data_IF_156678499793
#
_entry.id   IF_156678499793
#
_cell.length_a   1.000
_cell.length_b   1.000
_cell.length_c   1.000
_cell.angle_alpha   90.00
_cell.angle_beta   90.00
_cell.angle_gamma   90.00
#
_symmetry.space_group_name_H-M   'P 1'
#
loop_
_entity.id
_entity.type
_entity.pdbx_description
1 polymer ?
#
# COMPACT_ATOMS: atom_id res chain seq x y z
N UNK A 1 -1.08 19.53 -7.86
CA UNK A 1 -1.52 19.03 -6.69
C UNK A 1 -1.62 17.95 -6.54
N UNK A 2 -0.51 17.15 -5.33
CA UNK A 2 -0.28 15.35 -5.49
C UNK A 2 -1.31 15.07 -4.87
N UNK A 3 -2.19 13.95 -6.11
CA UNK A 3 -3.56 13.25 -5.27
C UNK A 3 -2.68 12.17 -4.19
N UNK A 4 -2.40 12.45 -3.02
CA UNK A 4 -2.45 11.63 -1.62
C UNK A 4 -3.25 10.50 -1.72
N UNK A 5 -4.66 11.34 -1.69
CA UNK A 5 -5.87 10.86 -1.18
C UNK A 5 -6.93 11.37 -1.76
N UNK A 6 -7.59 10.42 -2.27
CA UNK A 6 -9.25 10.55 -3.37
C UNK A 6 -10.41 9.42 -2.77
N UNK A 7 -11.54 10.29 -2.39
CA UNK A 7 -12.83 9.59 -2.81
C UNK A 7 -13.26 8.57 -3.16
N UNK A 8 -13.67 7.46 -3.24
CA UNK A 8 -14.24 6.18 -3.89
C UNK A 8 -14.96 7.46 -5.17
N UNK A 9 -15.85 7.62 -5.05
CA UNK A 9 -16.30 8.65 -6.28
C UNK A 9 -15.47 9.48 -6.96
N UNK A 10 -14.33 9.29 -7.30
CA UNK A 10 -13.29 9.90 -7.94
C UNK A 10 -12.58 8.93 -8.45
N UNK A 11 -12.87 7.56 -8.38
CA UNK A 11 -12.07 6.07 -8.91
C UNK A 11 -12.82 6.04 -9.59
N UNK A 12 -11.40 5.56 -10.77
CA UNK A 12 -12.09 4.98 -11.79
C UNK A 12 -11.34 3.64 -12.34
N UNK A 13 -11.65 2.41 -13.21
CA UNK A 13 -10.83 1.35 -13.55
C UNK A 13 -9.27 1.92 -14.55
N UNK A 14 -9.43 3.17 -14.68
CA UNK A 14 -7.82 3.62 -15.72
C UNK A 14 -7.30 3.84 -15.06
N UNK A 15 -7.17 4.10 -13.28
CA UNK A 15 -6.75 4.50 -12.28
C UNK A 15 -5.64 3.29 -11.49
N UNK A 16 -5.81 2.26 -12.12
CA UNK A 16 -5.23 1.19 -11.77
C UNK A 16 -3.70 1.25 -10.98
N UNK A 17 -2.96 2.13 -11.56
CA UNK A 17 -1.69 2.04 -11.46
C UNK A 17 -0.94 3.21 -10.66
N UNK A 18 -2.52 4.06 -9.55
CA UNK A 18 -2.43 5.06 -8.65
C UNK A 18 -3.36 4.70 -7.46
N UNK A 19 -4.31 3.84 -7.44
CA UNK A 19 -5.39 3.34 -6.50
C UNK A 19 -5.06 1.57 -6.26
N UNK A 20 -4.78 0.89 -7.04
CA UNK A 20 -4.65 -0.32 -6.95
C UNK A 20 -6.22 -0.93 -7.15
N UNK A 21 -6.00 -2.73 -7.58
CA UNK A 21 -7.27 -2.80 -8.39
C UNK A 21 -8.43 -3.06 -7.31
N UNK A 22 -8.26 -3.26 -5.94
CA UNK A 22 -9.72 -3.42 -5.23
C UNK A 22 -10.01 -1.60 -4.97
N UNK A 23 -9.21 -0.54 -4.88
CA UNK A 23 -10.18 0.92 -5.22
C UNK A 23 -10.87 1.19 -6.43
N UNK A 24 -10.12 0.60 -7.21
CA UNK A 24 -10.98 1.00 -8.75
C UNK A 24 -12.01 0.29 -8.44
N UNK A 25 -11.91 -1.02 -8.38
CA UNK A 25 -13.49 -1.54 -8.09
C UNK A 25 -14.38 -0.73 -7.17
N UNK A 26 -13.83 -0.40 -6.01
CA UNK A 26 -14.64 0.19 -5.48
C UNK A 26 -15.28 1.63 -5.97
N UNK A 27 -14.71 2.06 -6.84
CA UNK A 27 -14.81 3.36 -7.26
C UNK A 27 -16.03 3.01 -8.27
N UNK A 28 -15.91 2.50 -9.47
CA UNK A 28 -16.75 1.57 -9.92
C UNK A 28 -17.93 1.41 -9.36
N UNK A 29 -18.38 0.47 -8.66
CA UNK A 29 -19.14 -0.03 -7.73
C UNK A 29 -20.11 1.45 -7.28
N UNK A 30 -19.15 2.37 -6.57
CA UNK A 30 -19.68 3.41 -6.15
C UNK A 30 -20.29 4.55 -6.98
N UNK A 31 -19.52 4.74 -8.35
CA UNK A 31 -19.79 5.42 -9.66
C UNK A 31 -21.44 4.91 -10.35
N UNK A 32 -21.62 3.54 -10.18
CA UNK A 32 -22.85 2.59 -10.40
C UNK A 32 -24.01 2.68 -9.72
N UNK A 33 -23.81 3.48 -8.62
CA UNK A 33 -24.46 3.45 -7.55
C UNK A 33 -25.29 2.47 -6.84
N UNK A 34 -23.94 1.59 -6.45
CA UNK A 34 -24.08 0.29 -5.66
C UNK A 34 -23.58 0.40 -4.39
N UNK A 35 -24.27 -0.49 -3.57
CA UNK A 35 -24.55 0.12 -2.09
C UNK A 35 -23.02 -0.21 -1.51
N UNK A 36 -21.81 1.00 -2.09
CA UNK A 36 -20.61 0.87 -1.33
C UNK A 36 -20.95 1.37 -0.15
N UNK A 37 -19.69 1.37 1.46
CA UNK A 37 -19.60 1.82 2.44
C UNK A 37 -18.69 3.36 1.75
N UNK A 38 -19.20 4.09 2.38
CA UNK A 38 -18.26 5.48 1.93
C UNK A 38 -16.70 5.46 2.73
N UNK A 39 -15.88 5.65 1.99
CA UNK A 39 -14.51 5.60 2.15
C UNK A 39 -13.76 6.74 1.32
N UNK A 40 -12.73 6.22 1.49
CA UNK A 40 -11.09 6.87 0.29
C UNK A 40 -9.90 5.77 0.41
N UNK A 41 -9.45 6.62 -0.70
CA UNK A 41 -8.25 5.87 -1.43
C UNK A 41 -6.47 6.43 -0.49
N UNK A 42 -5.98 6.21 -0.01
CA UNK A 42 -4.60 6.60 0.06
C UNK A 42 -3.99 6.20 -1.08
N UNK A 43 -3.24 6.82 -2.09
CA UNK A 43 -2.96 6.66 -3.35
C UNK A 43 -1.18 5.83 -3.35
N UNK A 44 -0.99 4.98 -4.32
CA UNK A 44 0.31 5.01 -4.57
C UNK A 44 1.57 6.40 -4.64
N UNK A 45 0.99 7.11 -4.51
CA UNK A 45 2.02 8.40 -4.55
C UNK A 45 2.39 8.87 -3.21
N UNK A 46 1.71 8.37 -2.23
CA UNK A 46 1.89 8.32 -1.17
C UNK A 46 3.21 7.31 -0.48
N UNK A 47 2.70 6.48 -1.06
CA UNK A 47 3.58 5.10 -0.76
C UNK A 47 5.01 5.57 -1.63
N UNK A 48 5.25 5.91 -2.44
CA UNK A 48 6.15 6.73 -3.37
C UNK A 48 6.88 7.37 -2.21
N UNK A 49 6.21 8.49 -2.00
CA UNK A 49 6.72 8.77 -0.98
C UNK A 49 7.84 8.45 0.37
N UNK A 50 6.75 7.86 0.87
CA UNK A 50 7.73 7.33 2.17
C UNK A 50 8.42 6.27 1.75
N UNK A 51 8.00 5.83 0.61
CA UNK A 51 9.67 4.46 -0.36
C UNK A 51 10.79 5.71 -0.21
N UNK A 52 10.39 6.64 -0.54
CA UNK A 52 11.95 7.46 -1.15
C UNK A 52 12.23 8.28 0.47
N UNK A 53 11.74 8.62 1.25
CA UNK A 53 11.59 8.88 2.73
C UNK A 53 12.91 8.24 3.58
N UNK A 54 12.14 6.85 3.04
CA UNK A 54 12.49 5.52 3.70
C UNK A 54 14.05 4.90 3.71
N UNK A 55 14.36 5.61 2.03
CA UNK A 55 15.82 5.05 1.61
C UNK A 55 15.57 3.63 0.93
N UNK A 56 14.58 3.25 0.79
CA UNK A 56 14.10 2.05 0.47
C UNK A 56 14.91 1.72 -1.06
N UNK A 57 15.21 2.69 -1.48
CA UNK A 57 15.48 2.31 -2.98
C UNK A 57 17.47 1.90 -2.61
N UNK A 58 18.06 2.89 -1.68
CA UNK A 58 19.44 2.20 -1.45
C UNK A 58 19.11 0.79 -0.66
N UNK A 59 18.63 0.38 -0.02
CA UNK A 59 18.36 -1.03 1.20
C UNK A 59 18.37 -2.25 -0.24
N UNK A 60 17.54 -1.68 -1.50
CA UNK A 60 17.36 -2.44 -2.54
C UNK A 60 18.53 -2.82 -3.42
N UNK A 61 18.87 -1.41 -3.82
CA UNK A 61 20.21 -1.63 -4.27
C UNK A 61 21.56 -2.39 -3.52
N UNK A 62 21.56 -2.42 -2.47
CA UNK A 62 22.53 -3.59 -1.57
C UNK A 62 22.19 -4.90 -1.60
N UNK A 63 21.20 -4.93 -2.14
CA UNK A 63 20.70 -6.34 -2.09
C UNK A 63 20.38 -6.96 -3.71
N UNK A 64 20.84 -5.91 -4.71
CA UNK A 64 21.14 -6.31 -5.69
C UNK A 64 22.14 -6.04 -6.48
N UNK A 65 23.05 -5.40 -6.04
CA UNK A 65 24.70 -5.33 -6.43
C UNK A 65 25.57 -6.27 -6.01
N UNK A 66 25.42 -6.93 -4.94
CA UNK A 66 26.03 -7.99 -4.09
C UNK A 66 26.40 -9.19 -4.91
N UNK A 67 27.60 -9.08 -5.85
CA UNK A 67 27.77 -10.29 -6.95
C UNK A 67 27.69 -11.40 -6.62
N UNK A 68 26.42 -11.85 -5.82
CA UNK A 68 25.89 -13.25 -5.16
C UNK A 68 24.45 -13.37 -5.86
N UNK A 69 24.21 -12.66 -6.42
CA UNK A 69 22.52 -13.05 -7.08
C UNK A 69 22.21 -14.05 -8.22
N UNK A 70 22.71 -15.88 -7.46
CA UNK A 70 22.38 -16.88 -8.38
C UNK A 70 20.70 -17.11 -7.78
N UNK A 71 19.87 -16.56 -8.81
CA UNK A 71 18.75 -16.55 -8.35
C UNK A 71 18.62 -17.64 -7.40
N UNK A 72 18.25 -17.49 -6.13
CA UNK A 72 17.74 -18.66 -5.05
C UNK A 72 18.92 -19.01 -3.48
N UNK A 73 19.07 -17.48 -3.20
CA UNK A 73 19.20 -17.27 -2.48
C UNK A 73 17.97 -16.54 -0.85
N UNK A 74 16.79 -17.58 -0.29
CA UNK A 74 16.00 -17.40 -0.24
C UNK A 74 16.63 -16.60 1.35
N UNK A 75 17.44 -17.00 1.85
CA UNK A 75 17.84 -16.20 3.26
C UNK A 75 18.21 -14.39 2.87
N UNK A 76 18.80 -14.40 1.92
CA UNK A 76 18.77 -13.00 1.55
C UNK A 76 17.76 -12.38 1.38
N UNK A 77 17.05 -13.15 0.72
CA UNK A 77 15.55 -12.39 0.12
C UNK A 77 14.66 -11.59 0.98
N UNK A 78 14.56 -12.74 2.01
CA UNK A 78 14.41 -12.61 3.45
C UNK A 78 15.10 -11.70 4.22
N UNK A 79 15.85 -11.31 4.12
CA UNK A 79 17.10 -10.19 5.00
C UNK A 79 16.75 -8.70 4.53
N UNK A 80 16.46 -8.68 2.93
CA UNK A 80 15.79 -7.93 2.61
C UNK A 80 14.67 -7.03 2.97
N UNK A 81 13.43 -8.32 2.71
CA UNK A 81 12.15 -7.99 3.23
C UNK A 81 12.06 -7.86 4.54
N UNK A 82 12.36 -8.31 5.58
CA UNK A 82 12.50 -7.46 6.56
C UNK A 82 13.40 -6.09 7.18
N UNK A 83 14.17 -5.98 6.37
CA UNK A 83 15.07 -4.72 6.50
C UNK A 83 13.87 -3.37 5.68
N UNK A 84 13.59 -3.65 4.60
CA UNK A 84 12.64 -2.62 4.09
C UNK A 84 11.39 -2.94 5.22
N UNK A 85 10.61 -3.77 5.47
CA UNK A 85 9.31 -3.64 6.08
C UNK A 85 9.97 -2.95 7.66
N UNK A 86 11.15 -3.14 8.54
CA UNK A 86 11.62 -2.66 9.24
C UNK A 86 11.84 -0.93 9.60
N UNK A 87 11.98 -0.24 7.84
CA UNK A 87 12.47 0.77 7.91
C UNK A 87 11.13 1.30 7.63
N UNK A 88 9.85 0.85 6.50
CA UNK A 88 8.35 1.51 6.44
C UNK A 88 7.81 1.41 7.85
N UNK A 89 8.24 0.41 9.48
CA UNK A 89 7.30 0.77 10.15
C UNK A 89 7.68 1.74 11.05
N UNK A 90 9.27 1.83 11.15
CA UNK A 90 9.98 2.89 11.74
C UNK A 90 9.69 4.68 11.02
N UNK A 91 9.42 4.92 9.88
CA UNK A 91 9.14 5.70 9.12
C UNK A 91 8.30 6.95 9.61
N UNK A 92 8.56 7.84 9.83
CA UNK A 92 7.50 9.14 10.35
C UNK A 92 6.84 9.18 8.86
N UNK A 93 5.29 9.15 8.74
CA UNK A 93 4.23 9.74 7.80
C UNK A 93 4.54 10.99 7.64
N UNK A 94 5.01 11.71 6.82
CA UNK A 94 5.25 12.82 6.50
C UNK A 94 3.80 13.85 6.16
N UNK A 95 3.59 15.29 6.95
CA UNK A 95 2.81 15.58 7.52
C UNK A 95 1.74 16.16 6.58
N UNK A 96 2.27 16.26 5.72
CA UNK A 96 1.45 16.45 4.29
C UNK A 96 0.60 15.47 3.57
N UNK A 97 1.52 14.28 4.02
CA UNK A 97 0.18 12.81 3.63
C UNK A 97 -0.51 12.82 5.00
N UNK A 98 -0.23 13.03 6.54
CA UNK A 98 -0.98 13.02 7.11
C UNK A 98 -2.42 13.61 7.84
N UNK A 99 -1.80 14.92 6.93
CA UNK A 99 -3.01 16.24 7.07
C UNK A 99 -3.83 15.64 6.29
N UNK A 100 -3.77 15.05 4.82
CA UNK A 100 -4.87 14.82 3.62
C UNK A 100 -5.82 13.62 4.62
N UNK A 101 -5.08 12.83 4.88
CA UNK A 101 -5.81 11.37 5.53
C UNK A 101 -6.54 11.67 7.03
N UNK A 102 -5.79 12.05 7.64
CA UNK A 102 -6.66 13.17 8.62
C UNK A 102 -7.57 14.29 7.89
N UNK A 103 -7.47 14.97 7.38
CA UNK A 103 -9.22 15.72 6.58
C UNK A 103 -9.98 14.35 6.19
N UNK A 104 -9.68 13.92 5.24
CA UNK A 104 -10.58 12.79 4.45
C UNK A 104 -11.34 11.53 5.86
N UNK A 105 -10.81 11.47 7.01
CA UNK A 105 -11.07 10.80 7.80
C UNK A 105 -11.70 11.48 8.25
N UNK A 106 -11.57 12.49 9.28
CA UNK A 106 -12.92 13.70 9.63
C UNK A 106 -14.17 13.60 8.51
N UNK A 107 -13.92 13.87 7.43
CA UNK A 107 -14.89 14.27 6.68
C UNK A 107 -15.77 12.72 6.88
N UNK A 108 -15.58 11.29 6.38
CA UNK A 108 -16.17 10.40 6.36
C UNK A 108 -16.99 10.03 8.01
N UNK A 109 -16.20 10.71 8.66
CA UNK A 109 -16.92 10.36 10.68
C UNK A 109 -18.07 11.46 10.97
N UNK A 110 -17.49 12.94 9.77
CA UNK A 110 -18.65 13.76 10.62
C UNK A 110 -17.94 14.83 10.80
N UNK A 111 -16.84 14.35 11.34
CA UNK A 111 -16.13 15.13 12.82
C UNK A 111 -15.65 14.36 13.72
N UNK A 112 -16.27 12.99 13.69
CA UNK A 112 -16.46 12.25 15.03
C UNK A 112 -15.33 10.84 14.55
N UNK A 113 -14.80 10.17 15.47
CA UNK A 113 -13.93 9.13 15.13
C UNK A 113 -15.02 7.88 15.18
N UNK A 114 -14.68 7.20 14.02
CA UNK A 114 -15.45 6.38 13.01
C UNK A 114 -14.34 5.02 13.00
N UNK A 115 -15.06 3.95 13.10
CA UNK A 115 -14.50 2.57 13.10
C UNK A 115 -14.80 2.32 11.61
N UNK A 116 -13.52 1.99 11.42
CA UNK A 116 -13.02 1.78 9.73
C UNK A 116 -12.42 0.50 9.51
N UNK A 117 -12.39 -0.03 8.03
CA UNK A 117 -11.58 -0.66 7.85
C UNK A 117 -10.86 -0.58 7.08
N UNK A 118 -9.41 -1.16 7.16
CA UNK A 118 -8.38 -0.36 6.68
C UNK A 118 -7.44 -1.52 5.66
N UNK A 119 -7.63 -1.41 4.11
CA UNK A 119 -7.25 -2.82 3.55
C UNK A 119 -5.99 -1.86 2.32
N UNK A 120 -5.46 -2.85 1.91
CA UNK A 120 -4.11 -2.85 0.79
C UNK A 120 -4.83 -2.59 -0.09
N UNK A 121 -4.51 -2.25 -1.09
CA UNK A 121 -4.89 -2.01 -3.03
C UNK A 121 -3.70 -2.44 -3.37
N UNK A 122 -3.17 -3.59 -4.31
CA UNK A 122 -1.99 -3.49 -5.23
C UNK A 122 -1.94 -2.99 -6.33
N UNK A 123 -0.80 -2.65 -7.27
CA UNK A 123 -0.79 -2.21 -8.71
C UNK A 123 -1.24 -3.45 -9.50
N UNK A 124 -0.69 -5.05 -8.53
CA UNK A 124 -0.81 -6.09 -9.47
C UNK A 124 -1.71 -6.97 -9.39
N UNK A 125 -2.49 -6.82 -8.74
CA UNK A 125 -3.34 -7.94 -8.45
C UNK A 125 -3.93 -8.40 -9.92
N UNK A 126 -4.18 -7.39 -11.46
CA UNK A 126 -4.54 -7.78 -12.36
C UNK A 126 -3.62 -8.75 -13.19
N UNK A 127 -2.51 -9.55 -12.67
CA UNK A 127 -1.66 -10.14 -13.25
C UNK A 127 -2.42 -11.37 -13.18
N UNK A 128 -2.86 -12.23 -14.32
CA UNK A 128 -3.33 -13.24 -14.28
C UNK A 128 -3.03 -14.40 -13.65
N UNK A 129 -1.75 -13.90 -13.01
CA UNK A 129 -1.38 -15.26 -12.38
C UNK A 129 -0.21 -14.81 -11.12
N UNK A 130 -0.98 -13.44 -10.84
CA UNK A 130 -0.78 -12.79 -9.21
C UNK A 130 -2.35 -12.78 -8.72
N UNK A 131 -2.40 -13.54 -8.31
CA UNK A 131 -3.72 -14.12 -7.32
C UNK A 131 -3.00 -13.64 -5.71
N UNK A 132 -2.52 -11.94 -5.18
CA UNK A 132 -2.52 -12.04 -3.74
C UNK A 132 -3.43 -12.39 -2.88
N UNK A 133 -4.28 -13.40 -3.33
CA UNK A 133 -5.77 -13.85 -2.65
C UNK A 133 -4.71 -14.08 -1.23
N UNK A 134 -5.30 -13.46 0.25
CA UNK A 134 -5.03 -13.82 1.35
C UNK A 134 -3.38 -13.49 1.52
N UNK A 135 -2.87 -12.29 1.00
CA UNK A 135 -1.63 -11.79 1.39
C UNK A 135 -1.81 -10.41 1.55
N UNK A 136 -2.75 -9.70 1.82
CA UNK A 136 -3.03 -8.11 2.31
C UNK A 136 -3.73 -8.45 3.15
N UNK A 137 -3.36 -7.34 3.72
CA UNK A 137 -3.56 -6.97 5.08
C UNK A 137 -4.92 -6.09 4.94
N UNK A 138 -6.26 -6.76 5.78
CA UNK A 138 -7.51 -6.16 6.29
C UNK A 138 -7.37 -5.71 7.70
N UNK A 139 -7.49 -4.24 8.41
CA UNK A 139 -7.07 -3.82 9.65
C UNK A 139 -8.80 -3.60 10.16
N UNK A 140 -9.92 -4.34 10.97
CA UNK A 140 -10.94 -4.04 10.88
C UNK A 140 -10.82 -3.25 12.21
N UNK A 141 -12.05 -2.38 12.64
CA UNK A 141 -12.45 -1.41 13.98
C UNK A 141 -11.38 -0.64 14.08
N UNK A 142 -10.70 -0.19 13.36
CA UNK A 142 -9.95 1.58 13.50
C UNK A 142 -10.34 2.14 13.79
N UNK A 143 -10.26 2.57 14.67
CA UNK A 143 -10.94 4.22 15.15
C UNK A 143 -9.97 4.76 15.77
N UNK A 144 -10.44 5.96 15.55
CA UNK A 144 -9.32 7.04 15.37
C UNK A 144 -8.17 7.45 14.61
N UNK A 145 -8.08 8.52 14.15
CA UNK A 145 -6.86 8.88 13.59
C UNK A 145 -5.11 7.96 13.76
N UNK A 146 -4.95 8.62 14.65
CA UNK A 146 -3.45 7.73 15.02
C UNK A 146 -3.50 6.44 15.04
N UNK A 147 -4.88 5.01 15.07
CA UNK A 147 -4.84 4.28 14.43
C UNK A 147 -4.75 3.93 13.44
N UNK A 148 -5.51 4.78 12.39
CA UNK A 148 -5.49 4.59 10.88
C UNK A 148 -4.22 5.26 10.49
N UNK A 149 -3.53 6.10 10.57
CA UNK A 149 -2.48 6.53 10.26
C UNK A 149 -1.16 5.16 10.32
N UNK A 150 -1.29 4.39 11.76
CA UNK A 150 -0.59 3.10 11.88
C UNK A 150 -1.32 2.25 10.90
N UNK A 151 -2.29 1.96 10.63
CA UNK A 151 -2.70 0.88 9.98
C UNK A 151 -2.45 1.15 8.40
N UNK A 152 -2.37 1.86 7.99
CA UNK A 152 -1.72 2.45 6.56
C UNK A 152 -0.41 2.12 6.53
N UNK A 153 0.53 2.56 7.72
CA UNK A 153 1.78 2.56 7.09
C UNK A 153 2.39 0.68 7.67
N UNK A 154 0.91 -0.04 8.33
CA UNK A 154 1.36 -1.26 8.10
C UNK A 154 1.06 -2.15 7.39
N UNK A 155 -0.19 -1.39 6.27
CA UNK A 155 -0.49 -2.28 4.67
C UNK A 155 0.56 -1.85 4.00
N UNK A 156 1.42 -0.56 4.32
CA UNK A 156 2.38 -0.53 2.86
C UNK A 156 4.08 -1.56 3.44
N UNK A 157 3.81 -1.63 4.64
CA UNK A 157 4.82 -2.82 5.09
C UNK A 157 4.76 -4.32 5.03
N UNK A 158 3.35 -4.47 4.39
CA UNK A 158 2.82 -5.92 4.21
C UNK A 158 3.02 -6.09 2.88
N UNK A 159 3.39 -5.28 1.99
CA UNK A 159 3.88 -5.58 0.60
C UNK A 159 5.19 -6.03 0.90
N UNK A 160 6.51 -6.23 2.20
CA UNK A 160 7.49 -6.93 2.21
C UNK A 160 7.43 -7.95 2.77
N UNK A 161 6.52 -8.47 3.01
CA UNK A 161 6.76 -9.77 3.87
C UNK A 161 7.39 -10.77 3.06
N UNK A 162 7.85 -11.75 3.79
CA UNK A 162 8.75 -12.98 3.15
C UNK A 162 8.08 -13.47 1.85
N UNK A 163 6.73 -13.60 2.59
CA UNK A 163 6.09 -14.77 1.63
C UNK A 163 5.55 -14.02 -0.04
N UNK A 164 5.50 -12.33 0.41
CA UNK A 164 5.38 -11.31 -0.62
C UNK A 164 6.39 -11.48 -1.76
N UNK A 165 7.72 -11.07 -0.91
CA UNK A 165 8.87 -10.70 -1.67
C UNK A 165 9.20 -12.16 -2.36
N UNK A 166 9.67 -13.44 -1.91
CA UNK A 166 9.26 -14.84 -1.94
C UNK A 166 8.39 -14.76 -3.27
N UNK A 167 7.34 -14.75 -3.55
CA UNK A 167 6.45 -14.96 -4.22
C UNK A 167 6.21 -13.83 -5.70
N UNK A 168 6.85 -12.52 -5.75
CA UNK A 168 7.26 -11.64 -6.69
C UNK A 168 8.45 -12.19 -7.08
N UNK A 169 9.36 -12.66 -6.41
CA UNK A 169 10.50 -13.33 -6.78
C UNK A 169 10.65 -14.43 -7.86
N UNK A 170 9.77 -15.41 -7.47
CA UNK A 170 9.35 -16.37 -8.28
C UNK A 170 8.39 -16.30 -9.77
N UNK A 171 8.27 -15.02 -9.87
CA UNK A 171 7.51 -14.38 -11.17
C UNK A 171 8.45 -13.55 -12.14
N UNK A 172 9.58 -12.92 -11.86
CA UNK A 172 10.48 -12.45 -12.36
C UNK A 172 10.04 -11.20 -12.01
N UNK A 173 8.78 -10.68 -11.20
CA UNK A 173 8.40 -9.27 -11.12
C UNK A 173 9.90 -8.51 -10.55
N UNK A 174 10.26 -7.39 -10.69
CA UNK A 174 11.31 -6.58 -10.24
C UNK A 174 10.47 -5.87 -9.04
N UNK A 175 11.43 -6.14 -7.70
CA UNK A 175 10.86 -5.79 -6.26
C UNK A 175 10.38 -4.25 -6.35
N UNK A 176 11.78 -3.52 -7.04
CA UNK A 176 11.20 -1.81 -6.86
C UNK A 176 9.82 -1.39 -7.75
N UNK A 177 9.31 -1.60 -8.53
CA UNK A 177 8.20 -1.70 -9.19
C UNK A 177 6.81 -1.61 -8.95
N UNK A 178 6.73 -2.33 -7.81
CA UNK A 178 5.60 -2.82 -7.32
C UNK A 178 5.04 -1.33 -5.97
N UNK A 179 3.90 -1.03 -5.96
CA UNK A 179 3.89 0.03 -5.64
C UNK A 179 2.23 -0.32 -4.60
N UNK A 180 1.75 0.15 -3.40
CA UNK A 180 0.59 -0.47 -2.88
C UNK A 180 -0.25 1.22 -2.24
N UNK A 181 -1.41 0.99 -2.88
CA UNK A 181 -2.44 1.75 -2.29
C UNK A 181 -2.74 1.30 -0.99
N UNK A 182 -3.97 1.89 -0.49
CA UNK A 182 -4.52 1.78 0.82
C UNK A 182 -6.10 2.21 1.26
#
# INVERSE_FOLDING_TARGET
SRDFVLPFSALHRDMLALVGGKAANLGELTNAMLPVPPGFCVTTTAYTLIATDAELQSILNIYATSQAWEGGDVQRLTDMAQAVRHRILAATIPTEIADVITGAYGVLGSGEPIPVAVRSSATAEDLPFASFAGQQDTFLNIVGIEAVLDAVRRCWASLWTDRAVSYRESLGLDQSSIKLAV
#
